data_IF_497399849988
#
_entry.id   IF_497399849988
#
_cell.length_a   1.000
_cell.length_b   1.000
_cell.length_c   1.000
_cell.angle_alpha   90.00
_cell.angle_beta   90.00
_cell.angle_gamma   90.00
#
_symmetry.space_group_name_H-M   'P 1'
#
loop_
_entity.id
_entity.type
_entity.pdbx_description
1 polymer ?
#
# COMPACT_ATOMS: atom_id res chain seq x y z
N UNK A 1 9.52 31.09 -31.10
CA UNK A 1 8.88 30.98 -29.56
C UNK A 1 8.54 29.36 -29.37
N UNK A 2 9.59 28.41 -29.38
CA UNK A 2 9.42 27.21 -28.88
C UNK A 2 8.27 27.01 -27.54
N UNK A 3 7.28 26.28 -27.41
CA UNK A 3 6.32 26.16 -26.43
C UNK A 3 7.38 24.59 -25.68
N UNK A 4 8.45 24.87 -25.15
CA UNK A 4 8.79 23.27 -24.51
C UNK A 4 7.83 22.28 -23.64
N UNK A 5 7.59 21.44 -24.15
CA UNK A 5 6.65 20.31 -23.81
C UNK A 5 6.92 19.58 -22.93
N UNK A 6 6.95 19.90 -21.37
CA UNK A 6 7.39 19.21 -20.26
C UNK A 6 6.95 18.25 -20.58
N UNK A 7 7.38 16.73 -20.48
CA UNK A 7 6.85 15.66 -19.91
C UNK A 7 6.35 15.63 -18.61
N UNK A 8 4.92 15.49 -18.92
CA UNK A 8 4.52 15.34 -17.16
C UNK A 8 4.79 13.51 -17.05
N UNK A 9 6.22 13.28 -16.23
CA UNK A 9 6.55 11.63 -15.65
C UNK A 9 5.38 11.39 -15.16
N UNK A 10 4.59 10.63 -15.67
CA UNK A 10 3.74 9.92 -14.42
C UNK A 10 4.05 8.75 -14.92
N UNK A 11 4.87 8.58 -13.05
CA UNK A 11 5.79 7.13 -13.46
C UNK A 11 5.23 5.90 -12.97
N UNK A 12 5.05 5.28 -14.45
CA UNK A 12 4.63 4.36 -14.76
C UNK A 12 4.77 3.28 -13.63
N UNK A 13 3.33 2.85 -13.58
CA UNK A 13 2.54 2.16 -12.76
C UNK A 13 2.84 0.54 -13.24
N UNK A 14 3.29 -0.43 -12.71
CA UNK A 14 3.59 -2.12 -12.52
C UNK A 14 2.56 -2.68 -13.27
N UNK A 15 1.01 -2.43 -11.93
CA UNK A 15 -0.16 -2.52 -11.87
C UNK A 15 -1.16 -1.29 -12.08
N UNK A 16 -2.41 -1.65 -12.86
CA UNK A 16 -3.32 -0.64 -13.11
C UNK A 16 -3.90 -0.09 -11.87
N UNK A 17 -4.28 -0.79 -11.27
CA UNK A 17 -4.50 -0.80 -9.96
C UNK A 17 -3.86 -0.36 -8.29
N UNK A 18 -2.50 -0.08 -9.19
CA UNK A 18 -1.41 0.71 -7.86
C UNK A 18 -1.51 2.07 -7.99
N UNK A 19 -0.94 2.79 -7.00
CA UNK A 19 -0.51 3.46 -6.71
C UNK A 19 0.99 4.14 -5.82
N UNK A 20 1.77 5.01 -6.82
CA UNK A 20 2.95 5.71 -5.49
C UNK A 20 2.47 6.59 -4.65
N UNK A 21 3.38 5.80 -3.54
CA UNK A 21 3.16 6.46 -2.09
C UNK A 21 4.49 7.50 -2.08
N UNK A 22 5.60 6.76 -2.03
CA UNK A 22 6.86 7.36 -2.38
C UNK A 22 7.60 6.68 -3.42
N UNK A 23 7.56 7.65 -4.59
CA UNK A 23 8.24 6.90 -5.70
C UNK A 23 9.54 6.59 -5.98
N UNK A 24 9.36 5.33 -6.32
CA UNK A 24 10.18 4.10 -6.38
C UNK A 24 10.69 3.26 -5.34
N UNK A 25 10.01 3.44 -4.28
CA UNK A 25 10.17 2.85 -2.90
C UNK A 25 9.03 2.30 -2.56
N UNK A 26 7.80 3.23 -2.13
CA UNK A 26 6.36 2.38 -1.56
C UNK A 26 5.28 2.40 -2.85
N UNK A 27 5.09 1.72 -3.20
CA UNK A 27 4.00 0.70 -3.97
C UNK A 27 2.77 0.58 -2.90
N UNK A 28 1.51 1.09 -3.60
CA UNK A 28 -0.07 0.38 -3.12
C UNK A 28 -0.96 -0.04 -4.07
N UNK A 29 -1.64 -0.97 -3.33
CA UNK A 29 -2.94 -1.35 -4.64
C UNK A 29 -3.64 -2.33 -4.39
N UNK A 30 -4.27 -3.08 -5.32
CA UNK A 30 -4.73 -4.84 -4.82
C UNK A 30 -3.96 -5.35 -4.90
N UNK A 31 -4.66 -6.60 -4.63
CA UNK A 31 -3.85 -8.23 -4.39
C UNK A 31 -2.80 -8.34 -6.09
N UNK A 32 -1.49 -8.79 -6.15
CA UNK A 32 -0.65 -8.93 -6.76
C UNK A 32 -0.65 -10.22 -7.63
N UNK A 33 -1.33 -11.41 -6.78
CA UNK A 33 -1.86 -12.61 -7.41
C UNK A 33 -3.37 -12.54 -8.51
N UNK A 34 -3.12 -13.96 -8.99
CA UNK A 34 -4.37 -14.21 -9.74
C UNK A 34 -4.33 -15.34 -9.76
N UNK A 35 -5.80 -16.28 -9.58
CA UNK A 35 -5.95 -17.70 -9.82
C UNK A 35 -5.34 -18.50 -10.80
N UNK A 36 -5.18 -17.86 -11.83
CA UNK A 36 -4.34 -18.70 -12.85
C UNK A 36 -2.81 -18.35 -12.67
N UNK A 37 -2.27 -19.13 -12.15
CA UNK A 37 -0.45 -18.98 -11.88
C UNK A 37 0.23 -18.37 -12.62
N UNK A 38 -0.02 -17.76 -14.20
CA UNK A 38 0.62 -17.86 -15.15
C UNK A 38 0.89 -16.33 -15.49
N UNK A 39 -0.65 -15.57 -15.19
CA UNK A 39 -1.07 -14.29 -14.99
C UNK A 39 -0.73 -13.76 -13.67
N UNK A 40 -0.14 -14.22 -12.45
CA UNK A 40 0.26 -14.64 -11.25
C UNK A 40 2.12 -13.65 -11.32
N UNK A 41 2.34 -15.24 -12.01
CA UNK A 41 4.12 -14.41 -12.45
C UNK A 41 4.02 -13.57 -13.14
N UNK A 42 3.19 -12.99 -14.08
CA UNK A 42 3.02 -11.55 -15.05
C UNK A 42 3.22 -10.70 -14.26
N UNK A 43 2.31 -10.46 -13.06
CA UNK A 43 1.77 -9.44 -12.26
C UNK A 43 3.16 -9.02 -11.00
N UNK A 44 3.68 -9.90 -11.04
CA UNK A 44 4.88 -10.04 -10.14
C UNK A 44 5.87 -9.39 -10.61
N UNK A 45 6.09 -9.93 -11.65
CA UNK A 45 7.18 -9.92 -12.57
C UNK A 45 7.41 -8.35 -12.79
N UNK A 46 6.12 -8.01 -12.95
CA UNK A 46 6.34 -6.28 -13.25
C UNK A 46 6.42 -5.32 -12.02
N UNK A 47 5.86 -6.29 -11.03
CA UNK A 47 6.34 -5.44 -9.58
C UNK A 47 8.03 -5.42 -9.37
N UNK A 48 8.11 -6.68 -9.69
CA UNK A 48 9.71 -6.94 -9.58
C UNK A 48 10.74 -6.21 -10.50
N UNK A 49 10.33 -6.28 -11.75
CA UNK A 49 10.92 -4.95 -12.65
C UNK A 49 11.11 -3.21 -12.17
N UNK A 50 10.16 -3.37 -11.55
CA UNK A 50 9.74 -1.70 -10.78
C UNK A 50 10.88 -1.72 -8.83
N UNK A 51 11.52 -2.75 -9.17
CA UNK A 51 12.54 -2.52 -8.15
C UNK A 51 11.44 -3.10 -6.57
N UNK A 52 10.28 -3.31 -6.64
CA UNK A 52 9.48 -4.44 -5.64
C UNK A 52 10.07 -5.52 -4.92
N UNK A 53 10.65 -5.62 -3.77
CA UNK A 53 11.23 -6.86 -3.46
C UNK A 53 10.98 -7.05 -2.20
N UNK A 54 9.42 -6.69 -1.43
CA UNK A 54 9.25 -6.60 -0.16
C UNK A 54 7.70 -6.64 -0.45
N UNK A 55 6.91 -7.55 0.06
CA UNK A 55 5.62 -7.81 0.13
C UNK A 55 5.01 -7.65 1.22
N UNK A 56 3.49 -6.69 1.43
CA UNK A 56 3.31 -6.52 2.87
C UNK A 56 1.48 -6.72 2.21
N UNK A 57 1.41 -8.27 2.96
CA UNK A 57 0.01 -8.66 2.19
C UNK A 57 -1.05 -8.43 4.27
N UNK A 58 -2.26 -7.76 3.70
CA UNK A 58 -3.07 -7.36 4.69
C UNK A 58 -4.31 -8.41 4.50
N UNK A 59 -4.21 -9.23 3.85
CA UNK A 59 -5.22 -10.22 3.68
C UNK A 59 -5.57 -11.50 4.71
N UNK A 60 -6.37 -11.69 5.17
CA UNK A 60 -6.31 -13.23 5.91
C UNK A 60 -6.14 -14.42 5.14
N UNK A 61 -5.78 -15.45 5.86
CA UNK A 61 -5.16 -16.88 4.94
C UNK A 61 -6.16 -17.25 4.46
N UNK A 62 -6.19 -17.99 3.40
CA UNK A 62 -7.47 -18.73 2.57
C UNK A 62 -8.27 -17.37 1.93
N UNK A 63 -7.96 -15.83 2.65
CA UNK A 63 -9.05 -15.19 1.97
C UNK A 63 -8.55 -15.08 0.30
N UNK A 64 -7.66 -15.20 -0.14
CA UNK A 64 -7.57 -15.57 -2.00
C UNK A 64 -6.23 -16.35 -2.07
N UNK A 65 -6.25 -16.88 -3.11
CA UNK A 65 -4.94 -17.66 -3.60
C UNK A 65 -3.72 -17.67 -3.25
N UNK A 66 -2.79 -18.09 -3.01
CA UNK A 66 -1.41 -17.44 -2.53
C UNK A 66 -0.32 -17.59 -3.52
N UNK A 67 0.40 -16.56 -3.31
CA UNK A 67 0.92 -16.05 -4.43
C UNK A 67 2.87 -16.42 -3.65
N UNK A 68 2.60 -16.76 -2.31
CA UNK A 68 4.51 -15.70 -2.08
C UNK A 68 5.70 -17.25 -2.99
N UNK A 69 4.98 -18.60 -3.03
CA UNK A 69 5.50 -19.33 -3.76
C UNK A 69 5.82 -18.62 -4.78
N UNK A 70 5.84 -17.88 -5.32
CA UNK A 70 5.81 -17.31 -6.76
C UNK A 70 6.66 -16.47 -6.93
N UNK A 71 7.23 -15.75 -5.25
CA UNK A 71 8.19 -14.98 -5.50
C UNK A 71 9.68 -15.12 -5.66
N UNK A 72 10.86 -14.14 -6.15
CA UNK A 72 11.77 -15.03 -6.21
C UNK A 72 12.64 -15.12 -4.67
N UNK A 73 13.43 -15.71 -4.51
CA UNK A 73 14.32 -16.25 -3.90
C UNK A 73 14.76 -15.03 -2.54
N UNK A 74 15.32 -13.70 -2.93
CA UNK A 74 15.54 -12.66 -2.19
C UNK A 74 14.84 -11.62 -1.94
N UNK A 75 13.28 -11.89 -2.16
CA UNK A 75 12.16 -11.15 -1.97
C UNK A 75 11.60 -11.56 -0.38
N UNK A 76 11.43 -10.58 0.47
CA UNK A 76 10.52 -10.76 1.67
C UNK A 76 9.45 -10.43 1.56
N UNK A 77 8.51 -11.24 2.25
CA UNK A 77 6.98 -11.16 2.63
C UNK A 77 6.76 -11.35 3.27
N UNK A 78 5.84 -10.37 4.02
CA UNK A 78 5.35 -10.72 5.58
C UNK A 78 3.73 -10.26 5.82
N UNK A 79 2.67 -11.04 5.90
CA UNK A 79 1.43 -11.35 6.22
C UNK A 79 0.93 -10.94 7.28
N UNK A 80 0.43 -9.72 7.47
CA UNK A 80 -0.39 -9.20 8.49
C UNK A 80 -1.74 -8.83 8.44
N UNK A 81 -2.66 -9.96 8.82
CA UNK A 81 -4.19 -9.95 8.18
C UNK A 81 -4.76 -8.89 9.01
N UNK A 82 -5.71 -8.35 8.83
CA UNK A 82 -6.51 -7.53 9.08
C UNK A 82 -7.86 -7.46 8.17
N UNK A 83 -8.90 -8.21 9.43
CA UNK A 83 -10.30 -8.14 9.09
C UNK A 83 -10.91 -7.32 7.72
N UNK A 84 -11.47 -7.83 6.75
CA UNK A 84 -11.85 -6.98 5.65
C UNK A 84 -12.66 -5.95 6.43
N UNK A 85 -12.87 -4.84 5.97
CA UNK A 85 -13.74 -3.46 6.39
C UNK A 85 -13.60 -3.03 7.75
N UNK A 86 -12.67 -3.79 8.25
CA UNK A 86 -11.88 -3.00 9.39
C UNK A 86 -10.67 -2.30 9.91
N UNK A 87 -10.42 -2.39 10.88
CA UNK A 87 -9.16 -1.94 11.55
C UNK A 87 -8.44 -3.14 11.94
N UNK A 88 -7.13 -2.42 12.37
CA UNK A 88 -6.30 -3.64 12.95
C UNK A 88 -6.36 -3.92 14.33
N UNK A 89 -6.72 -5.28 15.05
CA UNK A 89 -6.76 -5.54 16.56
C UNK A 89 -6.09 -4.65 17.40
N UNK A 90 -5.35 -4.23 17.38
CA UNK A 90 -4.52 -3.24 18.11
C UNK A 90 -3.67 -2.84 17.43
N UNK A 91 -3.19 -1.48 18.41
CA UNK A 91 -1.91 -0.50 17.78
C UNK A 91 -0.52 -0.78 17.32
N UNK A 92 -0.09 -1.81 18.37
CA UNK A 92 0.64 -2.42 18.27
C UNK A 92 0.81 -3.31 16.64
N UNK A 93 -0.20 -3.93 15.98
CA UNK A 93 0.04 -4.45 14.61
C UNK A 93 0.20 -3.19 13.42
N UNK A 94 -0.10 -2.13 13.80
CA UNK A 94 -0.27 -0.98 13.27
C UNK A 94 1.66 -0.61 13.22
N UNK A 95 1.45 -0.58 14.30
CA UNK A 95 3.23 -0.28 14.68
C UNK A 95 4.68 -1.19 13.47
N UNK A 96 4.26 -2.37 14.13
CA UNK A 96 4.63 -3.33 13.53
C UNK A 96 5.07 -3.36 11.69
N UNK A 97 3.82 -2.96 11.27
CA UNK A 97 3.81 -2.84 9.84
C UNK A 97 4.51 -1.53 9.32
N UNK A 98 4.17 -0.44 10.49
CA UNK A 98 4.83 0.76 9.42
C UNK A 98 6.86 0.42 9.92
N UNK A 99 6.55 -0.52 11.13
CA UNK A 99 8.12 -0.02 11.20
C UNK A 99 9.26 -1.29 10.21
N UNK A 100 7.93 -2.09 10.19
CA UNK A 100 8.75 -3.10 8.33
C UNK A 100 8.84 -2.34 7.08
N UNK A 101 8.13 -1.48 6.89
CA UNK A 101 7.93 -0.61 5.94
C UNK A 101 9.07 0.17 6.04
N UNK A 102 9.51 0.78 6.85
CA UNK A 102 10.63 1.49 7.01
C UNK A 102 11.62 1.19 7.35
N UNK A 103 11.84 0.09 8.14
CA UNK A 103 13.02 -1.08 7.31
C UNK A 103 13.52 -1.46 6.84
N UNK A 104 12.35 -1.93 5.28
CA UNK A 104 12.81 -2.57 4.30
C UNK A 104 12.85 -1.29 2.94
N UNK A 105 12.60 0.23 3.42
CA UNK A 105 12.86 1.29 3.10
C UNK A 105 14.43 1.61 3.34
N UNK A 106 14.85 1.65 4.36
CA UNK A 106 16.61 1.75 5.49
C UNK A 106 17.40 1.27 4.60
N UNK A 107 16.48 -0.11 4.36
CA UNK A 107 17.68 -1.30 2.86
C UNK A 107 17.63 -0.91 1.64
N UNK A 108 17.27 0.23 1.62
CA UNK A 108 16.46 0.82 0.07
C UNK A 108 16.40 -0.46 -0.76
N UNK A 109 15.09 -1.10 -0.56
CA UNK A 109 14.17 -2.42 -0.58
C UNK A 109 12.47 -1.48 -0.87
N UNK A 110 11.79 -1.40 -2.51
CA UNK A 110 11.32 -1.00 -3.18
C UNK A 110 10.05 -2.43 -2.55
N UNK A 111 8.76 -1.48 -1.71
CA UNK A 111 7.78 -2.20 -1.32
C UNK A 111 6.78 -2.33 -1.53
N UNK A 112 5.78 -3.48 -1.71
CA UNK A 112 4.68 -3.49 -2.56
C UNK A 112 3.44 -3.81 -1.22
N UNK A 113 2.58 -2.90 -0.63
CA UNK A 113 1.41 -2.64 0.64
C UNK A 113 0.16 -3.12 -0.39
N UNK A 114 -0.58 -4.30 0.03
CA UNK A 114 -1.96 -4.74 -0.70
C UNK A 114 -2.48 -5.35 0.47
N UNK A 115 -4.17 -4.97 0.14
CA UNK A 115 -5.18 -5.88 0.04
C UNK A 115 -5.72 -6.55 -0.87
N UNK A 116 -7.20 -6.78 -0.78
CA UNK A 116 -8.07 -7.32 -2.28
C UNK A 116 -8.12 -6.31 -3.03
N UNK A 117 -8.71 -5.14 -2.95
CA UNK A 117 -8.68 -4.08 -3.30
C UNK A 117 -7.85 -3.15 -3.88
N UNK A 118 -7.02 -2.90 -2.60
CA UNK A 118 -6.13 -1.47 -2.10
C UNK A 118 -7.21 -0.45 -1.62
N UNK A 119 -8.11 -0.77 -1.64
CA UNK A 119 -8.83 0.32 -1.07
C UNK A 119 -9.20 0.72 0.51
N UNK A 120 -9.73 -0.46 1.38
CA UNK A 120 -9.49 -0.69 2.70
C UNK A 120 -8.69 -0.71 3.66
N UNK A 121 -8.37 -1.57 3.76
CA UNK A 121 -6.91 -1.86 4.54
C UNK A 121 -5.63 -1.66 4.21
N UNK A 122 -5.33 -1.92 2.63
CA UNK A 122 -3.86 -0.54 2.32
C UNK A 122 -4.11 0.23 2.55
N UNK A 123 -5.40 1.68 2.17
CA UNK A 123 -5.74 2.80 2.17
C UNK A 123 -5.30 3.11 3.75
N UNK A 124 -5.91 2.38 5.08
CA UNK A 124 -5.55 2.33 6.29
C UNK A 124 -4.19 2.57 6.41
N UNK A 125 -3.83 1.64 6.12
CA UNK A 125 -2.20 1.39 6.89
C UNK A 125 -1.48 2.58 6.14
N UNK A 126 -1.56 2.77 4.91
CA UNK A 126 -0.87 4.09 3.87
C UNK A 126 -1.25 5.44 4.52
N UNK A 127 -2.54 5.02 5.17
CA UNK A 127 -2.98 7.05 5.62
C UNK A 127 -1.93 6.72 6.85
N UNK A 128 -1.94 5.82 8.10
CA UNK A 128 -1.26 6.07 9.03
C UNK A 128 0.55 6.16 9.11
N UNK A 129 0.78 5.49 8.09
CA UNK A 129 2.36 5.61 7.51
C UNK A 129 2.27 7.43 6.79
N UNK A 130 1.57 7.93 5.99
CA UNK A 130 1.46 8.97 6.27
C UNK A 130 1.16 9.86 7.23
N UNK A 131 0.50 9.50 8.18
CA UNK A 131 -0.06 10.30 8.83
C UNK A 131 1.37 10.72 10.52
N UNK A 132 2.38 9.58 10.36
CA UNK A 132 3.76 10.03 11.17
C UNK A 132 4.43 10.92 10.26
N UNK A 133 4.39 10.85 8.97
CA UNK A 133 5.16 11.47 7.76
C UNK A 133 4.27 13.28 8.26
N UNK A 134 3.62 13.79 8.23
CA UNK A 134 2.27 15.25 7.98
C UNK A 134 2.49 15.16 9.35
N UNK A 135 2.89 14.33 10.12
CA UNK A 135 2.32 14.93 11.86
C UNK A 135 0.53 15.11 12.14
N UNK A 136 -0.11 14.60 11.38
CA UNK A 136 -1.75 15.20 11.51
C UNK A 136 -2.59 14.06 10.27
N UNK A 137 -3.38 13.56 11.16
CA UNK A 137 -4.02 12.44 10.38
C UNK A 137 -5.17 12.82 9.25
N UNK A 138 -5.64 14.17 9.47
CA UNK A 138 -6.70 14.80 8.56
C UNK A 138 -5.90 15.75 6.95
N UNK A 139 -4.62 15.66 7.58
CA UNK A 139 -3.79 16.20 6.45
C UNK A 139 -3.19 14.58 5.47
N UNK A 140 -3.18 13.36 6.15
CA UNK A 140 -2.67 12.17 5.70
C UNK A 140 -3.99 11.95 4.70
N UNK A 141 -5.03 11.88 4.91
CA UNK A 141 -6.32 11.41 4.21
C UNK A 141 -6.33 12.56 3.27
N UNK A 142 -5.86 13.70 3.40
CA UNK A 142 -6.02 14.52 2.06
C UNK A 142 -4.92 14.09 1.08
N UNK A 143 -3.57 13.97 1.10
CA UNK A 143 -2.76 13.15 0.82
C UNK A 143 -2.69 12.20 0.39
N UNK A 144 -3.12 11.20 0.91
CA UNK A 144 -3.91 9.94 0.29
C UNK A 144 -4.85 9.82 -0.40
N UNK A 145 -5.60 10.45 -0.48
CA UNK A 145 -6.56 10.44 -1.90
C UNK A 145 -6.24 11.25 -2.80
N UNK A 146 -5.15 12.21 -2.78
CA UNK A 146 -4.57 12.85 -3.78
C UNK A 146 -3.76 11.75 -4.52
N UNK A 147 -2.94 10.25 -3.93
CA UNK A 147 -1.84 9.66 -4.28
C UNK A 147 -2.96 8.54 -5.15
N UNK A 148 -4.26 8.41 -4.26
CA UNK A 148 -5.15 7.14 -5.04
C UNK A 148 -6.16 7.42 -6.39
N UNK A 149 -5.67 8.74 -6.56
CA UNK A 149 -6.34 9.27 -8.06
C UNK A 149 -5.21 8.34 -9.02
N UNK A 150 -4.30 8.21 -8.76
CA UNK A 150 -3.24 7.51 -9.58
C UNK A 150 -3.91 5.62 -10.16
N UNK A 151 -4.96 5.75 -9.61
CA UNK A 151 -5.38 4.08 -9.48
C UNK A 151 -6.86 4.12 -10.30
N UNK A 152 -6.28 3.10 -11.14
CA UNK A 152 -7.49 2.97 -11.89
C UNK A 152 -8.70 2.68 -11.18
N UNK A 153 -9.11 2.25 -10.05
CA UNK A 153 -10.43 2.09 -9.55
C UNK A 153 -10.78 3.59 -9.03
N UNK A 154 -9.70 4.34 -8.81
CA UNK A 154 -10.38 5.71 -8.41
C UNK A 154 -11.84 6.53 -9.37
N UNK A 155 -12.09 6.31 -10.37
CA UNK A 155 -12.70 6.72 -11.28
C UNK A 155 -14.36 5.87 -10.57
N UNK A 156 -14.42 5.02 -10.35
CA UNK A 156 -15.29 3.76 -9.54
C UNK A 156 -15.37 3.92 -7.87
N UNK A 157 -14.55 4.36 -7.42
CA UNK A 157 -14.11 4.38 -5.85
C UNK A 157 -12.95 5.96 -5.69
N UNK A 158 -13.64 6.89 -5.10
CA UNK A 158 -13.23 8.05 -5.84
C UNK A 158 -12.33 8.67 -4.57
N UNK A 159 -12.72 8.26 -3.16
CA UNK A 159 -12.24 7.90 -1.85
C UNK A 159 -12.23 6.67 -1.12
N UNK A 160 -10.68 6.93 -0.58
CA UNK A 160 -10.04 6.01 0.67
C UNK A 160 -9.63 6.12 1.93
N UNK A 161 -9.40 5.29 2.86
CA UNK A 161 -10.13 4.31 3.22
C UNK A 161 -11.46 4.15 3.16
N UNK A 162 -11.70 2.45 2.96
CA UNK A 162 -12.91 2.09 2.66
C UNK A 162 -14.50 2.43 3.30
N UNK A 163 -13.96 2.72 5.06
CA UNK A 163 -14.81 3.04 5.72
C UNK A 163 -14.63 4.16 6.83
N UNK A 164 -15.64 4.74 7.24
CA UNK A 164 -15.90 5.86 7.92
C UNK A 164 -15.11 5.56 9.25
N UNK A 165 -14.35 4.37 10.13
CA UNK A 165 -14.07 3.49 11.37
C UNK A 165 -12.66 3.61 10.67
N UNK A 166 -12.28 3.59 9.33
CA UNK A 166 -10.73 3.31 8.59
C UNK A 166 -10.26 4.48 8.64
N UNK A 167 -11.11 5.60 8.01
CA UNK A 167 -10.73 7.24 8.47
C UNK A 167 -10.83 7.62 9.85
N UNK A 168 -11.28 7.25 10.55
CA UNK A 168 -11.28 7.40 12.33
C UNK A 168 -10.13 7.31 12.60
N UNK A 169 -9.20 6.10 12.57
CA UNK A 169 -8.15 5.46 13.15
C UNK A 169 -7.18 6.32 12.45
N UNK A 170 -7.28 6.93 11.01
CA UNK A 170 -6.27 7.27 10.49
C UNK A 170 -5.93 8.79 11.29
N UNK A 171 -7.41 9.19 11.19
CA UNK A 171 -7.12 10.85 12.21
C UNK A 171 -6.24 10.74 13.62
N UNK A 172 -6.53 9.56 14.25
CA UNK A 172 -6.22 9.60 15.46
C UNK A 172 -4.87 8.98 15.77
N UNK A 173 -4.03 8.22 14.59
CA UNK A 173 -3.12 7.50 14.42
C UNK A 173 -2.03 8.13 15.44
N UNK A 174 -1.53 9.84 14.98
CA UNK A 174 -0.41 10.40 15.39
C UNK A 174 -1.00 10.23 16.96
N UNK A 175 -1.94 10.92 17.31
CA UNK A 175 -1.94 10.34 19.29
C UNK A 175 -1.89 8.41 19.53
N UNK A 176 -2.50 7.99 18.73
CA UNK A 176 -2.52 6.48 19.49
C UNK A 176 -1.33 5.77 19.03
N UNK A 177 -0.40 6.53 18.18
CA UNK A 177 1.49 6.02 17.71
C UNK A 177 2.06 6.63 19.18
N UNK A 178 1.62 7.73 20.06
CA UNK A 178 2.32 7.75 20.78
C UNK A 178 2.25 7.00 22.08
N UNK A 179 0.65 6.49 22.39
CA UNK A 179 0.70 5.75 23.56
C UNK A 179 1.05 4.66 24.31
N UNK A 180 2.16 4.07 23.44
CA UNK A 180 2.99 3.07 23.82
C UNK A 180 4.21 2.88 23.75
N UNK A 181 4.97 4.16 24.11
CA UNK A 181 6.21 4.09 24.42
C UNK A 181 6.32 3.50 26.02
#
# INVERSE_FOLDING_TARGET
MSAQNQPSSTLDRPLPNSYWVVPNRVLAGEYPGAVEESEARMRLSRLTAAGIVSFIDLTEDGELPPYRHLLPPHAEYLRSAIVDTRVPNNVSQTRELLSAMNGAMARGRGIYVHCRAGIGRTGLIIGCYLAEQEANGRTALKVLNRLWRQSGRAATWPQIPQTAEQADYIRHWPKLGKLVQ
#
